data_IF_162747159927
#
_entry.id   IF_162747159927
#
_cell.length_a   1.000
_cell.length_b   1.000
_cell.length_c   1.000
_cell.angle_alpha   90.00
_cell.angle_beta   90.00
_cell.angle_gamma   90.00
#
_symmetry.space_group_name_H-M   'P 1'
#
loop_
_entity.id
_entity.type
_entity.pdbx_description
1 polymer ?
#
# COMPACT_ATOMS: atom_id res chain seq x y z
N UNK A 1 -49.18 17.64 -28.94
CA UNK A 1 -48.65 17.13 -28.34
C UNK A 1 -47.30 16.42 -28.40
N UNK A 2 -46.02 16.94 -28.60
CA UNK A 2 -44.72 16.25 -28.58
C UNK A 2 -44.45 15.27 -27.47
N UNK A 3 -44.01 14.71 -27.41
CA UNK A 3 -43.43 13.93 -26.30
C UNK A 3 -41.56 14.33 -26.14
N UNK A 4 -41.48 14.91 -25.65
CA UNK A 4 -39.68 14.82 -25.35
C UNK A 4 -38.88 13.60 -25.84
N UNK A 5 -38.24 13.10 -26.51
CA UNK A 5 -36.88 11.98 -26.20
C UNK A 5 -36.35 12.45 -25.06
N UNK A 6 -36.41 11.97 -24.09
CA UNK A 6 -35.37 12.07 -23.55
C UNK A 6 -33.69 11.19 -23.91
N UNK A 7 -32.73 12.41 -24.11
CA UNK A 7 -31.60 11.06 -24.51
C UNK A 7 -31.33 10.30 -23.56
N UNK A 8 -30.91 8.49 -23.39
CA UNK A 8 -30.48 8.06 -22.86
C UNK A 8 -29.18 8.25 -22.68
N UNK A 9 -29.23 8.84 -21.46
CA UNK A 9 -27.67 8.59 -21.02
C UNK A 9 -26.81 7.44 -20.79
N UNK A 10 -25.73 7.86 -22.10
CA UNK A 10 -24.90 6.66 -22.01
C UNK A 10 -24.28 6.07 -21.00
N UNK A 11 -24.78 5.00 -19.99
CA UNK A 11 -24.25 4.47 -19.38
C UNK A 11 -22.68 4.08 -19.66
N UNK A 12 -21.47 4.46 -19.33
CA UNK A 12 -19.97 3.72 -19.90
C UNK A 12 -20.20 2.46 -20.48
N UNK A 13 -19.97 2.18 -21.45
CA UNK A 13 -20.63 0.25 -22.10
C UNK A 13 -19.22 -0.19 -20.65
N UNK A 14 -19.77 -1.46 -20.75
CA UNK A 14 -19.49 -2.44 -19.74
C UNK A 14 -18.00 -2.76 -20.12
N UNK A 15 -17.13 -2.80 -21.28
CA UNK A 15 -15.88 -2.48 -21.07
C UNK A 15 -15.50 -1.45 -20.97
N UNK A 16 -15.70 -0.06 -20.56
CA UNK A 16 -15.01 1.30 -19.88
C UNK A 16 -15.12 0.70 -18.64
N UNK A 17 -16.46 0.81 -17.72
CA UNK A 17 -16.09 0.35 -16.54
C UNK A 17 -15.32 -0.73 -15.94
N UNK A 18 -15.06 -1.71 -16.86
CA UNK A 18 -13.97 -2.65 -16.45
C UNK A 18 -12.37 -2.17 -16.40
N UNK A 19 -12.61 -1.12 -17.85
CA UNK A 19 -11.24 -0.76 -17.93
C UNK A 19 -10.68 0.44 -16.92
N UNK A 20 -11.87 1.11 -16.23
CA UNK A 20 -11.66 2.22 -15.33
C UNK A 20 -11.68 1.40 -13.93
N UNK A 21 -11.97 -0.09 -13.45
CA UNK A 21 -11.96 -0.78 -12.48
C UNK A 21 -10.43 -1.28 -12.09
N UNK A 22 -10.14 -1.47 -13.88
CA UNK A 22 -8.95 -2.55 -13.63
C UNK A 22 -7.43 -1.63 -13.51
N UNK A 23 -7.63 -0.07 -14.02
CA UNK A 23 -6.89 1.37 -13.66
C UNK A 23 -6.80 1.10 -12.21
N UNK A 24 -7.77 1.51 -11.78
CA UNK A 24 -7.91 1.92 -10.07
C UNK A 24 -7.10 0.74 -9.66
N UNK A 25 -7.34 -0.71 -10.03
CA UNK A 25 -6.59 -1.45 -9.34
C UNK A 25 -5.48 -1.65 -9.40
N UNK A 26 -4.50 -1.29 -10.42
CA UNK A 26 -3.22 -1.22 -11.03
C UNK A 26 -2.57 -0.02 -10.00
N UNK A 27 -3.71 1.07 -10.16
CA UNK A 27 -3.24 2.31 -9.73
C UNK A 27 -2.99 1.98 -8.28
N UNK A 28 -3.67 1.94 -7.36
CA UNK A 28 -3.61 1.03 -6.07
C UNK A 28 -2.57 0.19 -5.68
N UNK A 29 -2.13 -0.79 -6.57
CA UNK A 29 -1.73 -1.83 -6.30
C UNK A 29 0.16 -0.99 -6.34
N UNK A 30 0.00 0.21 -7.27
CA UNK A 30 1.89 0.61 -7.41
C UNK A 30 1.43 1.64 -6.33
N UNK A 31 1.14 2.38 -5.92
CA UNK A 31 0.71 2.95 -4.83
C UNK A 31 1.00 2.23 -3.47
N UNK A 32 0.47 0.92 -3.24
CA UNK A 32 0.68 0.22 -2.38
C UNK A 32 1.88 -0.61 -2.23
N UNK A 33 2.98 -0.84 -2.98
CA UNK A 33 4.62 -0.79 -3.76
C UNK A 33 4.94 -0.01 -2.91
N UNK A 34 4.76 1.37 -3.03
CA UNK A 34 5.33 2.46 -2.91
C UNK A 34 5.77 1.81 -1.59
N UNK A 35 4.37 2.42 -0.76
CA UNK A 35 4.25 2.27 0.43
C UNK A 35 5.39 1.14 1.32
N UNK A 36 5.34 0.31 0.57
CA UNK A 36 5.99 -0.97 1.21
C UNK A 36 7.42 -1.40 0.95
N UNK A 37 8.03 -0.62 0.20
CA UNK A 37 9.48 0.00 -0.24
C UNK A 37 9.72 0.56 0.70
N UNK A 38 8.82 2.25 1.14
CA UNK A 38 9.01 2.81 2.43
C UNK A 38 9.53 2.25 3.66
N UNK A 39 8.31 1.19 3.87
CA UNK A 39 8.66 0.19 5.43
C UNK A 39 9.98 -0.55 5.49
N UNK A 40 10.09 -1.44 4.22
CA UNK A 40 10.93 -1.70 4.33
C UNK A 40 12.75 -1.28 4.46
N UNK A 41 12.73 0.24 3.79
CA UNK A 41 13.95 0.79 3.90
C UNK A 41 13.83 1.57 5.40
N UNK A 42 12.93 1.51 5.98
CA UNK A 42 12.79 2.18 7.12
C UNK A 42 12.75 0.91 8.58
N UNK A 43 12.50 -0.17 8.06
CA UNK A 43 12.58 -1.13 9.02
C UNK A 43 14.17 -2.28 9.08
N UNK A 44 14.76 -1.37 8.01
CA UNK A 44 16.33 -1.75 7.26
C UNK A 44 17.21 -0.41 8.22
N UNK A 45 16.95 0.83 8.38
CA UNK A 45 17.21 1.49 9.23
C UNK A 45 17.59 1.32 10.51
N UNK A 46 16.33 0.73 10.84
CA UNK A 46 15.91 0.76 12.39
C UNK A 46 16.87 -0.37 13.11
N UNK A 47 16.99 -1.16 11.91
CA UNK A 47 17.50 -2.32 12.29
C UNK A 47 19.51 -1.66 12.14
N UNK A 48 19.30 -1.15 11.82
CA UNK A 48 21.10 -0.53 11.59
C UNK A 48 20.96 0.18 13.02
N UNK A 49 20.57 0.96 13.34
CA UNK A 49 20.19 1.71 14.33
C UNK A 49 20.54 1.49 15.65
N UNK A 50 19.62 0.22 15.64
CA UNK A 50 19.71 -0.73 17.07
C UNK A 50 21.35 -1.14 17.13
N UNK A 51 22.01 -1.44 16.23
CA UNK A 51 23.08 -2.67 16.64
C UNK A 51 23.81 -1.47 16.61
N UNK A 52 23.94 -0.37 16.09
CA UNK A 52 25.41 1.22 16.15
C UNK A 52 24.62 1.57 17.87
N UNK A 53 23.34 1.41 17.98
CA UNK A 53 23.17 1.60 19.55
C UNK A 53 23.36 1.03 20.79
N UNK A 54 23.39 -0.16 20.55
CA UNK A 54 23.93 -1.41 20.99
C UNK A 54 24.91 -1.27 21.27
N UNK A 55 26.02 -1.45 20.25
CA UNK A 55 27.62 -1.27 21.00
C UNK A 55 27.99 0.22 21.53
N UNK A 56 27.06 1.36 21.57
CA UNK A 56 27.32 1.98 22.54
C UNK A 56 26.61 1.87 23.84
N UNK A 57 26.21 1.25 24.09
CA UNK A 57 25.25 0.25 25.60
C UNK A 57 24.16 1.60 25.95
N UNK A 58 23.75 1.68 24.81
CA UNK A 58 22.66 2.31 24.84
C UNK A 58 21.36 1.99 25.07
N UNK A 59 21.05 0.85 26.05
CA UNK A 59 20.38 0.13 26.30
C UNK A 59 18.68 0.49 26.18
N UNK A 60 18.03 1.33 26.66
CA UNK A 60 16.85 2.13 26.90
C UNK A 60 16.67 2.75 25.44
N UNK A 61 17.64 2.90 24.90
CA UNK A 61 17.12 3.46 23.47
C UNK A 61 17.27 2.41 22.59
N UNK A 62 17.70 1.27 22.70
CA UNK A 62 17.98 0.19 21.97
C UNK A 62 16.11 -0.65 21.96
N UNK A 63 15.76 -0.38 23.36
CA UNK A 63 14.77 -0.81 23.63
C UNK A 63 13.72 -0.09 22.92
N UNK A 64 13.20 1.17 22.62
CA UNK A 64 12.36 2.11 21.96
C UNK A 64 12.62 1.75 20.62
N UNK A 65 13.92 1.45 20.42
CA UNK A 65 14.19 1.32 19.01
C UNK A 65 13.81 -0.51 17.66
N UNK A 66 13.59 -1.17 19.11
CA UNK A 66 13.16 -2.33 18.70
C UNK A 66 11.42 -2.31 19.17
N UNK A 67 10.54 -1.74 19.55
CA UNK A 67 9.97 -1.45 19.44
C UNK A 67 8.94 -0.85 18.61
N UNK A 68 10.05 -0.13 18.23
CA UNK A 68 9.65 1.12 16.57
C UNK A 68 9.49 -0.08 15.44
N UNK A 69 10.56 -0.63 15.63
CA UNK A 69 10.71 -1.99 14.50
C UNK A 69 10.03 -3.00 14.40
N UNK A 70 9.14 -3.30 15.73
CA UNK A 70 8.12 -4.33 15.73
C UNK A 70 6.64 -3.64 15.03
N UNK A 71 6.46 -2.28 15.21
CA UNK A 71 5.47 -1.32 14.92
C UNK A 71 5.50 -1.07 13.34
N UNK A 72 6.58 -1.25 12.72
CA UNK A 72 6.97 -1.39 11.32
C UNK A 72 6.71 -2.71 10.64
N UNK A 73 7.29 -3.72 11.21
CA UNK A 73 7.06 -4.80 10.58
C UNK A 73 5.59 -5.83 10.59
N UNK A 74 4.63 -5.03 11.87
CA UNK A 74 3.38 -5.37 11.72
C UNK A 74 2.65 -4.59 10.55
N UNK A 75 2.99 -3.27 10.44
CA UNK A 75 2.44 -2.52 9.06
C UNK A 75 2.95 -2.80 8.07
N UNK A 76 4.30 -3.62 8.01
CA UNK A 76 4.60 -3.84 6.51
C UNK A 76 4.08 -5.35 6.01
N UNK A 77 4.00 -5.58 7.06
CA UNK A 77 2.59 -7.13 6.92
C UNK A 77 1.40 -7.00 6.41
N UNK A 78 0.84 -5.94 7.12
CA UNK A 78 -0.48 -5.13 6.91
C UNK A 78 -0.68 -5.09 5.27
N UNK A 79 0.73 -4.10 5.21
CA UNK A 79 0.37 -3.82 3.58
C UNK A 79 0.96 -4.44 2.81
N UNK A 80 2.06 -5.83 2.85
CA UNK A 80 1.82 -7.05 2.04
C UNK A 80 0.54 -7.48 1.46
N UNK A 81 0.01 -7.99 2.77
CA UNK A 81 -1.23 -8.66 2.30
C UNK A 81 -2.14 -7.48 1.37
N UNK A 82 -2.43 -6.25 2.13
CA UNK A 82 -2.90 -5.33 0.97
C UNK A 82 -2.81 -5.19 -0.63
N UNK A 83 -1.27 -5.50 -0.52
CA UNK A 83 -0.74 -5.46 -1.64
C UNK A 83 -1.16 -6.26 -2.89
N UNK A 84 -0.73 -7.64 -2.32
CA UNK A 84 -1.10 -9.16 -2.81
C UNK A 84 -2.72 -8.75 -3.30
N UNK A 85 -3.86 -8.56 -2.37
CA UNK A 85 -5.26 -8.38 -2.68
C UNK A 85 -5.38 -7.49 -3.91
N UNK A 86 -4.63 -6.17 -3.94
CA UNK A 86 -4.47 -5.36 -5.25
C UNK A 86 -3.60 -5.65 -6.29
N UNK A 87 -2.96 -6.85 -6.27
CA UNK A 87 -2.13 -7.40 -6.89
C UNK A 87 -3.44 -8.36 -7.77
N UNK A 88 -3.91 -9.03 -7.22
CA UNK A 88 -4.80 -10.00 -7.50
C UNK A 88 -6.12 -9.42 -8.51
N UNK A 89 -6.77 -8.08 -7.75
CA UNK A 89 -7.59 -7.51 -8.25
C UNK A 89 -7.28 -6.86 -9.44
N UNK A 90 -5.75 -6.66 -10.17
CA UNK A 90 -5.66 -5.45 -11.12
C UNK A 90 -5.13 -6.78 -11.99
N UNK A 91 -5.11 -8.10 -11.86
CA UNK A 91 -3.93 -9.29 -12.67
C UNK A 91 -3.14 -9.45 -12.90
N UNK A 92 -2.39 -9.32 -11.76
CA UNK A 92 -0.85 -9.02 -11.81
C UNK A 92 -0.72 -10.46 -10.94
#
# INVERSE_FOLDING_TARGET
>A
MTRPMVPEQIIGSPDEAERARLEQARALHRRLNGEVTVLENFERRLTRQIHEKQEQGRDDYVRELVQRRISVRARLEEMRVRRSRAATDAGL
#
